data_IF_135219227539
#
_entry.id   IF_135219227539
#
_cell.length_a   1.000
_cell.length_b   1.000
_cell.length_c   1.000
_cell.angle_alpha   90.00
_cell.angle_beta   90.00
_cell.angle_gamma   90.00
#
_symmetry.space_group_name_H-M   'P 1'
#
loop_
_entity.id
_entity.type
_entity.pdbx_description
1 polymer ?
#
# COMPACT_ATOMS: atom_id res chain seq x y z
N UNK A 1 8.64 2.05 7.11
CA UNK A 1 8.41 1.14 6.35
C UNK A 1 8.96 1.07 4.98
N UNK A 2 8.23 2.97 3.90
CA UNK A 2 9.12 2.81 2.87
C UNK A 2 10.19 3.11 2.59
N UNK A 3 11.45 3.89 3.58
CA UNK A 3 12.92 3.50 3.60
C UNK A 3 13.32 2.54 3.41
N UNK A 4 13.01 1.43 4.37
CA UNK A 4 13.39 -0.03 4.35
C UNK A 4 13.08 -0.37 3.14
N UNK A 5 11.68 0.09 2.56
CA UNK A 5 11.69 -0.81 0.96
C UNK A 5 12.51 -0.41 0.12
N UNK A 6 13.13 0.81 0.10
CA UNK A 6 14.02 1.22 -0.34
C UNK A 6 15.57 0.80 -0.47
N UNK A 7 15.89 0.80 0.94
CA UNK A 7 17.17 0.37 1.14
C UNK A 7 16.79 -1.27 1.01
N UNK A 8 15.95 -2.33 1.09
CA UNK A 8 15.99 -3.59 0.02
C UNK A 8 16.23 -3.12 -1.68
N UNK A 9 15.50 -2.78 -1.87
CA UNK A 9 15.76 -2.44 -3.52
C UNK A 9 17.13 -2.14 -3.78
N UNK A 10 17.95 -0.92 -2.93
CA UNK A 10 19.12 -1.43 -3.69
C UNK A 10 20.19 -2.08 -3.48
N UNK A 11 19.86 -3.16 -2.30
CA UNK A 11 20.51 -4.12 -2.23
C UNK A 11 20.14 -5.63 -3.11
N UNK A 12 19.18 -5.43 -3.92
CA UNK A 12 19.17 -6.44 -4.73
C UNK A 12 17.50 -6.76 -4.08
N UNK A 13 17.36 -7.12 -2.73
CA UNK A 13 16.30 -7.96 -2.08
C UNK A 13 14.66 -7.24 -2.56
N UNK A 14 14.32 -7.65 -3.65
CA UNK A 14 13.04 -7.04 -4.47
C UNK A 14 11.84 -7.66 -3.77
N UNK A 15 11.82 -9.24 -3.48
CA UNK A 15 10.91 -9.74 -2.56
C UNK A 15 10.77 -9.02 -1.34
N UNK A 16 11.58 -9.13 -0.38
CA UNK A 16 11.47 -7.87 0.72
C UNK A 16 11.10 -6.24 0.90
N UNK A 17 11.71 -5.86 -0.64
CA UNK A 17 11.42 -4.71 -0.89
C UNK A 17 9.47 -4.32 -1.00
N UNK A 18 9.05 -5.00 -1.64
CA UNK A 18 7.57 -5.33 -2.48
C UNK A 18 7.15 -5.25 -0.97
N UNK A 19 6.98 -6.27 -0.10
CA UNK A 19 6.99 -6.76 1.28
C UNK A 19 6.26 -5.10 2.19
N UNK A 20 7.81 -4.77 1.99
CA UNK A 20 7.87 -3.11 2.91
C UNK A 20 6.88 -2.43 1.96
N UNK A 21 6.86 -2.08 1.01
CA UNK A 21 5.79 -1.26 0.16
C UNK A 21 4.42 -1.93 0.25
N UNK A 22 4.03 -2.63 0.64
CA UNK A 22 2.63 -2.99 0.60
C UNK A 22 2.42 -2.77 2.39
N UNK A 23 3.45 -2.86 2.70
CA UNK A 23 2.78 -2.36 4.76
C UNK A 23 3.02 -0.95 4.49
N UNK A 24 3.68 -0.28 4.07
CA UNK A 24 3.66 1.02 4.18
C UNK A 24 2.12 1.64 3.76
N UNK A 25 1.86 0.61 2.54
CA UNK A 25 0.45 1.27 1.82
C UNK A 25 -0.71 0.68 3.24
N UNK A 26 -0.77 -0.53 3.46
CA UNK A 26 -1.34 -1.07 4.92
C UNK A 26 -1.77 -0.14 5.87
N UNK A 27 -0.59 0.79 6.52
CA UNK A 27 -0.88 0.99 7.32
C UNK A 27 -1.31 2.33 7.15
N UNK A 28 -0.82 3.24 5.89
CA UNK A 28 -1.41 4.33 5.74
C UNK A 28 -3.04 4.01 5.58
N UNK A 29 -3.74 3.01 4.67
CA UNK A 29 -4.83 2.99 4.53
C UNK A 29 -5.60 2.86 5.84
N UNK A 30 -5.09 1.65 7.04
CA UNK A 30 -5.36 2.02 7.86
C UNK A 30 -5.53 3.06 9.24
N UNK A 31 -4.60 4.11 8.95
CA UNK A 31 -4.89 5.13 9.74
C UNK A 31 -6.28 6.24 8.90
N UNK A 32 -6.52 5.91 7.48
CA UNK A 32 -7.38 6.41 7.12
C UNK A 32 -8.61 5.44 7.66
N UNK A 33 -8.89 4.66 8.00
CA UNK A 33 -10.09 3.91 8.48
C UNK A 33 -9.81 4.49 9.75
N UNK A 34 -9.25 4.86 10.70
CA UNK A 34 -9.19 4.62 11.88
C UNK A 34 -9.41 5.96 12.05
N UNK A 35 -9.07 7.06 10.84
CA UNK A 35 -9.97 8.46 11.42
C UNK A 35 -11.40 8.61 10.74
N UNK A 36 -11.77 7.19 10.95
CA UNK A 36 -12.97 7.33 10.46
C UNK A 36 -14.04 6.43 11.91
N UNK A 37 -13.14 6.09 12.81
CA UNK A 37 -13.12 4.97 13.76
C UNK A 37 -13.39 3.66 13.69
N UNK A 38 -12.70 3.07 12.61
CA UNK A 38 -12.97 1.51 11.99
C UNK A 38 -11.22 1.31 11.85
N UNK A 39 -11.42 0.51 12.37
CA UNK A 39 -10.41 -0.60 12.47
C UNK A 39 -10.42 -2.16 11.97
N UNK A 40 -9.56 -2.93 11.19
CA UNK A 40 -9.70 -4.26 11.05
C UNK A 40 -8.31 -5.12 11.06
N UNK A 41 -8.07 -6.02 11.48
CA UNK A 41 -6.78 -7.15 11.55
C UNK A 41 -6.84 -7.88 10.31
N UNK A 42 -7.43 -8.00 8.99
CA UNK A 42 -7.31 -8.89 8.23
C UNK A 42 -7.28 -7.60 7.00
N UNK A 43 -5.94 -8.00 6.66
CA UNK A 43 -5.75 -7.03 4.81
C UNK A 43 -6.91 -7.17 3.99
N UNK A 44 -7.21 -8.16 3.72
CA UNK A 44 -9.01 -7.72 2.75
C UNK A 44 -9.49 -6.97 3.38
N UNK A 45 -10.47 -7.21 4.70
CA UNK A 45 -11.16 -5.92 5.20
C UNK A 45 -10.52 -4.49 5.21
N UNK A 46 -9.42 -3.89 5.16
CA UNK A 46 -8.83 -3.16 5.22
C UNK A 46 -9.00 -2.55 3.61
N UNK A 47 -8.68 -3.08 2.81
CA UNK A 47 -8.84 -2.82 0.99
C UNK A 47 -10.16 -2.70 1.07
N UNK A 48 -11.36 -3.32 0.95
CA UNK A 48 -12.56 -3.77 0.78
C UNK A 48 -13.34 -2.11 1.83
N UNK A 49 -12.77 -2.16 2.54
CA UNK A 49 -13.24 -0.74 3.62
C UNK A 49 -12.98 0.07 3.17
N UNK A 50 -11.45 0.58 2.85
CA UNK A 50 -10.48 1.84 2.04
C UNK A 50 -11.57 2.04 0.99
N UNK A 51 -11.93 1.05 -0.05
CA UNK A 51 -13.33 1.14 -1.33
C UNK A 51 -14.51 1.94 -0.90
N UNK A 52 -15.02 1.18 -0.22
CA UNK A 52 -16.09 1.12 0.91
C UNK A 52 -16.56 2.71 1.06
N UNK A 53 -15.44 3.33 1.84
CA UNK A 53 -15.94 4.32 2.80
C UNK A 53 -14.83 5.35 2.41
N UNK A 54 -13.92 5.46 1.06
CA UNK A 54 -12.76 6.72 0.47
C UNK A 54 -13.31 6.86 -0.93
N UNK A 55 -13.00 5.56 -1.93
CA UNK A 55 -13.32 5.47 -3.12
C UNK A 55 -14.83 5.81 -3.59
N UNK A 56 -15.71 4.68 -2.72
CA UNK A 56 -17.10 4.89 -3.61
C UNK A 56 -17.47 5.71 -3.14
N UNK A 57 -17.21 6.81 -1.94
CA UNK A 57 -17.75 7.98 -1.75
C UNK A 57 -17.09 9.16 -2.35
N UNK A 58 -16.17 9.12 -3.46
CA UNK A 58 -15.26 10.25 -4.61
C UNK A 58 -14.15 10.90 -3.26
N UNK A 59 -13.72 10.35 -2.34
CA UNK A 59 -12.65 10.90 -1.71
C UNK A 59 -11.24 10.50 -2.06
N UNK A 60 -11.36 9.64 -2.65
CA UNK A 60 -10.11 8.95 -3.38
C UNK A 60 -10.55 8.44 -4.66
N UNK A 61 -9.56 8.68 -5.43
CA UNK A 61 -10.28 8.54 -7.29
C UNK A 61 -9.63 6.49 -6.79
N UNK A 62 -10.39 6.12 -8.17
CA UNK A 62 -10.49 4.34 -8.13
C UNK A 62 -8.80 4.01 -8.42
N UNK A 63 -7.78 4.65 -9.45
CA UNK A 63 -6.60 4.18 -9.41
C UNK A 63 -5.65 3.51 -8.19
N UNK A 64 -6.58 4.36 -6.81
CA UNK A 64 -5.54 4.42 -5.24
C UNK A 64 -6.25 2.54 -4.88
N UNK A 65 -7.63 2.51 -5.42
CA UNK A 65 -7.93 1.04 -5.00
C UNK A 65 -7.42 -0.18 -6.17
N UNK A 66 -7.36 -0.04 -7.16
CA UNK A 66 -6.28 -0.46 -8.38
C UNK A 66 -4.86 -0.40 -8.31
N UNK A 67 -4.04 0.23 -7.66
CA UNK A 67 -2.90 0.30 -7.60
C UNK A 67 -2.17 -0.86 -5.69
N UNK A 68 -3.46 0.39 -4.94
CA UNK A 68 -3.45 -1.03 -3.66
C UNK A 68 -3.36 -2.34 -3.82
N UNK A 69 -4.64 -2.71 -4.91
CA UNK A 69 -4.71 -4.17 -5.47
C UNK A 69 -3.54 -4.76 -5.66
N UNK A 70 -3.00 -4.30 -6.76
CA UNK A 70 -1.58 -4.84 -7.70
C UNK A 70 -0.53 -4.95 -6.15
N UNK A 71 -0.22 -3.79 -5.30
CA UNK A 71 0.98 -3.84 -4.68
C UNK A 71 0.13 -5.38 -3.50
N UNK A 72 -1.06 -5.22 -2.92
CA UNK A 72 -0.97 -6.65 -2.25
C UNK A 72 -0.62 -7.72 -2.85
N UNK A 73 -1.03 -8.04 -4.47
CA UNK A 73 -1.06 -8.92 -4.96
C UNK A 73 0.53 -9.49 -5.54
N UNK A 74 1.14 -8.29 -5.36
CA UNK A 74 2.94 -8.49 -5.59
C UNK A 74 3.26 -8.85 -4.55
N UNK A 75 2.76 -8.20 -3.57
CA UNK A 75 3.13 -8.70 -1.51
C UNK A 75 3.22 -9.99 -1.70
N UNK A 76 2.40 -10.80 -1.97
CA UNK A 76 1.50 -12.18 -2.01
C UNK A 76 2.35 -13.33 -2.62
N UNK A 77 2.37 -12.91 -3.94
CA UNK A 77 3.77 -13.19 -4.71
C UNK A 77 5.16 -13.24 -4.33
N UNK A 78 5.55 -12.05 -3.63
CA UNK A 78 6.82 -11.96 -3.45
C UNK A 78 7.37 -12.73 -1.87
N UNK A 79 6.20 -13.19 -1.26
CA UNK A 79 6.07 -13.81 0.17
C UNK A 79 6.15 -15.39 0.06
N UNK A 80 5.14 -15.59 -1.25
CA UNK A 80 4.69 -17.31 -1.55
C UNK A 80 4.84 -17.91 -2.58
N UNK A 81 5.42 -17.21 -3.40
CA UNK A 81 5.59 -17.92 -4.76
C UNK A 81 6.83 -18.98 -5.17
N UNK A 82 6.48 -19.99 -5.32
CA UNK A 82 8.25 -20.95 -5.19
C UNK A 82 8.66 -20.72 -5.96
N UNK A 83 8.05 -20.37 -7.28
CA UNK A 83 9.11 -20.14 -8.81
C UNK A 83 8.76 -19.04 -9.58
N UNK A 84 8.30 -18.17 -9.43
CA UNK A 84 8.21 -17.06 -9.57
C UNK A 84 8.89 -16.34 -8.88
N UNK A 85 9.99 -15.20 -9.49
CA UNK A 85 10.73 -14.14 -8.80
C UNK A 85 10.13 -12.90 -9.21
N UNK A 86 10.65 -11.79 -7.91
CA UNK A 86 10.36 -10.42 -8.07
C UNK A 86 11.23 -9.99 -8.80
N UNK A 87 10.35 -9.19 -10.19
CA UNK A 87 11.63 -8.86 -11.41
C UNK A 87 11.80 -7.55 -10.79
N UNK A 88 13.28 -6.46 -10.99
CA UNK A 88 13.55 -4.98 -10.60
C UNK A 88 12.65 -4.07 -11.03
N UNK A 89 12.26 -4.16 -12.21
CA UNK A 89 11.50 -3.50 -12.67
C UNK A 89 9.72 -3.62 -11.47
N UNK A 90 9.38 -4.53 -11.70
CA UNK A 90 8.20 -4.98 -10.73
C UNK A 90 8.15 -4.19 -9.26
N UNK A 91 9.05 -4.53 -8.40
CA UNK A 91 9.64 -4.23 -7.27
C UNK A 91 9.85 -2.81 -7.43
N UNK A 92 10.09 -1.69 -8.32
CA UNK A 92 10.13 -0.77 -8.96
C UNK A 92 8.59 0.02 -8.80
N UNK A 93 8.12 -0.33 -9.33
CA UNK A 93 6.81 -0.58 -9.91
C UNK A 93 6.03 -0.55 -9.05
N UNK A 94 5.98 -1.24 -7.84
CA UNK A 94 5.37 -1.42 -6.28
C UNK A 94 6.02 -0.47 -5.60
N UNK A 95 7.06 0.01 -5.34
CA UNK A 95 7.60 0.70 -4.50
C UNK A 95 6.95 2.23 -4.70
N UNK A 96 7.01 2.46 -6.04
CA UNK A 96 6.64 4.00 -6.73
C UNK A 96 4.82 4.17 -6.55
N UNK A 97 4.17 3.32 -6.54
CA UNK A 97 2.32 2.95 -6.26
C UNK A 97 2.27 3.07 -4.88
N UNK A 98 3.28 2.24 -3.87
CA UNK A 98 3.23 2.63 -2.25
C UNK A 98 3.37 4.06 -1.80
N UNK A 99 4.89 4.58 -2.49
CA UNK A 99 4.89 6.07 -2.06
C UNK A 99 4.11 7.02 -2.42
N UNK A 100 3.22 6.87 -3.55
CA UNK A 100 2.54 7.66 -3.77
C UNK A 100 1.47 7.52 -3.35
N UNK A 101 0.67 6.70 -3.20
CA UNK A 101 -0.36 5.96 -2.45
C UNK A 101 -0.13 6.84 -1.01
N UNK A 102 0.40 7.01 -0.28
CA UNK A 102 1.28 6.81 1.35
C UNK A 102 1.04 8.36 1.18
N UNK A 103 1.83 9.27 0.32
CA UNK A 103 1.80 10.35 -0.07
C UNK A 103 0.17 10.99 0.35
N UNK A 104 -0.41 10.56 -1.40
CA UNK A 104 -1.93 10.92 -1.15
C UNK A 104 -2.88 10.74 0.21
N UNK A 105 -2.60 9.79 0.80
CA UNK A 105 -2.75 9.66 1.94
C UNK A 105 -3.04 11.27 3.43
N UNK A 106 -1.88 11.00 3.13
CA UNK A 106 -0.66 11.85 3.74
C UNK A 106 -1.46 13.08 3.67
N UNK A 107 -1.20 13.65 2.40
CA UNK A 107 -1.92 15.26 2.22
C UNK A 107 -3.68 15.38 2.69
N UNK A 108 -3.94 14.18 2.74
CA UNK A 108 -5.76 13.82 2.24
C UNK A 108 -5.87 14.09 4.54
N UNK A 109 -5.08 13.48 4.87
CA UNK A 109 -5.14 13.57 6.58
C UNK A 109 -4.71 15.04 6.95
N UNK A 110 -3.63 15.38 6.39
CA UNK A 110 -3.46 16.68 6.51
C UNK A 110 -4.00 18.21 6.71
N UNK A 111 -4.66 18.05 5.20
CA UNK A 111 -6.05 18.99 4.79
C UNK A 111 -7.18 18.69 6.04
N UNK A 112 -7.13 18.01 6.65
CA UNK A 112 -8.37 17.82 7.57
C UNK A 112 -7.43 17.64 8.89
N UNK A 113 -6.78 18.17 9.28
CA UNK A 113 -6.02 18.76 10.88
C UNK A 113 -5.66 17.26 11.36
N UNK A 114 -5.51 16.08 10.97
CA UNK A 114 -5.50 14.49 11.43
C UNK A 114 -4.47 14.09 11.34
N UNK A 115 -3.28 15.11 10.90
CA UNK A 115 -2.00 14.42 11.45
C UNK A 115 -0.92 15.82 11.88
#
# INVERSE_FOLDING_TARGET
MLDTADENFAHRRYRTACNRAYYGMFYAASALLFSKGKSYGKHSAVLAAFRQDFVKTGEFDKKWSDDYRLVMDSRHTADYALQDDVEKEDAAEVIAKAKAFVEEVKEWLLKRDLL
#
